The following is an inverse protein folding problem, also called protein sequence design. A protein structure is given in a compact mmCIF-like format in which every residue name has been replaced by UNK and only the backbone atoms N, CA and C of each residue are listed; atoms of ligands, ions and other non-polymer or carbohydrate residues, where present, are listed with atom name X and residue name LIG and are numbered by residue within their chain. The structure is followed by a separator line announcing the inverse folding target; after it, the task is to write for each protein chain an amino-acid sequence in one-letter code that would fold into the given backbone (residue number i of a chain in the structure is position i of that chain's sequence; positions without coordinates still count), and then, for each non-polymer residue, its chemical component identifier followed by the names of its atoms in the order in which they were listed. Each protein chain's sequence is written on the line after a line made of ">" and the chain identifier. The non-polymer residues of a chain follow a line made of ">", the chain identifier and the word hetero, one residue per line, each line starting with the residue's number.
data_IF_498825420858
#
_entry.id   IF_498825420858
#
_cell.length_a   1.000
_cell.length_b   1.000
_cell.length_c   1.000
_cell.angle_alpha   90.00
_cell.angle_beta   90.00
_cell.angle_gamma   90.00
#
_symmetry.space_group_name_H-M   'P 1'
#
loop_
_entity.id
_entity.type
_entity.pdbx_description
1 polymer ?
#
# COMPACT_ATOMS: atom_id res chain seq x y z
N UNK A 1 8.33 -7.21 28.34
CA UNK A 1 8.16 -7.52 26.61
C UNK A 1 6.85 -7.51 27.27
N UNK A 2 6.32 -8.44 28.24
CA UNK A 2 5.15 -8.76 28.98
C UNK A 2 4.44 -7.57 29.55
N UNK A 3 5.27 -6.37 30.11
CA UNK A 3 4.77 -5.77 31.11
C UNK A 3 4.68 -4.34 30.15
N UNK A 4 5.35 -3.63 29.21
CA UNK A 4 5.22 -3.49 27.72
C UNK A 4 3.64 -3.62 26.91
N UNK A 5 2.98 -4.39 26.74
CA UNK A 5 2.13 -4.97 26.04
C UNK A 5 1.20 -4.58 27.43
N UNK A 6 0.54 -5.50 28.41
CA UNK A 6 -0.36 -4.47 29.82
C UNK A 6 -0.39 -2.64 29.94
N UNK A 7 0.62 -2.49 29.65
CA UNK A 7 0.82 -0.43 29.68
C UNK A 7 0.30 -0.48 28.57
N UNK A 8 0.59 -0.55 26.98
CA UNK A 8 0.07 0.08 26.24
C UNK A 8 -1.58 -0.36 26.16
N UNK A 9 -2.04 -1.91 26.04
CA UNK A 9 -3.30 -1.97 26.47
C UNK A 9 -4.33 -1.23 27.67
N UNK A 10 -3.38 -1.16 28.45
CA UNK A 10 -4.39 -0.09 29.28
C UNK A 10 -4.53 1.17 29.03
N UNK A 11 -3.04 1.64 28.14
CA UNK A 11 -3.60 3.35 27.50
C UNK A 11 -4.30 3.61 27.02
N UNK A 12 -4.79 2.29 26.11
CA UNK A 12 -5.90 2.01 25.02
C UNK A 12 -7.24 1.88 25.43
N UNK A 13 -7.48 1.12 26.82
CA UNK A 13 -8.56 1.24 27.56
C UNK A 13 -8.72 2.44 27.96
N UNK A 14 -8.19 3.05 28.47
CA UNK A 14 -8.35 4.83 29.08
C UNK A 14 -8.83 5.31 28.66
N UNK A 15 -8.53 5.46 27.27
CA UNK A 15 -8.88 6.27 26.03
C UNK A 15 -9.79 6.25 25.65
N UNK A 16 -10.71 5.12 25.81
CA UNK A 16 -11.82 4.75 25.23
C UNK A 16 -13.21 5.07 26.02
N UNK A 17 -12.69 5.65 27.57
CA UNK A 17 -14.01 5.79 28.36
C UNK A 17 -14.16 7.26 28.40
N UNK A 18 -13.77 8.43 27.56
CA UNK A 18 -14.56 9.22 27.24
C UNK A 18 -15.02 9.85 26.13
N UNK A 19 -15.39 8.49 25.54
CA UNK A 19 -16.29 9.20 24.24
C UNK A 19 -17.63 8.79 24.25
N UNK A 20 -18.68 9.80 25.24
CA UNK A 20 -20.12 9.79 24.75
C UNK A 20 -19.92 10.91 24.05
N UNK A 21 -19.64 10.91 22.56
CA UNK A 21 -19.73 11.57 21.41
C UNK A 21 -21.35 10.95 20.96
N UNK A 22 -21.83 12.01 20.17
CA UNK A 22 -22.96 11.33 19.37
C UNK A 22 -22.83 10.87 17.97
N UNK A 23 -22.64 9.58 17.57
CA UNK A 23 -22.21 8.85 16.57
C UNK A 23 -22.19 9.16 15.20
N UNK A 24 -21.15 9.13 14.66
CA UNK A 24 -21.29 9.87 13.14
C UNK A 24 -21.38 8.78 12.45
N UNK A 25 -21.65 8.84 11.25
CA UNK A 25 -22.06 7.81 10.17
C UNK A 25 -21.33 8.80 9.12
N UNK A 26 -20.92 8.01 7.96
CA UNK A 26 -20.86 8.18 6.31
C UNK A 26 -19.39 7.67 5.78
N UNK A 27 -18.51 8.34 4.54
CA UNK A 27 -17.87 7.59 3.83
C UNK A 27 -17.06 8.38 3.10
N UNK A 28 -16.30 8.19 2.49
CA UNK A 28 -15.60 8.96 1.69
C UNK A 28 -14.59 7.86 0.88
N UNK A 29 -13.40 8.66 -0.12
CA UNK A 29 -12.99 8.32 -1.02
C UNK A 29 -11.14 8.93 -1.11
N UNK A 30 -10.30 8.35 -1.25
CA UNK A 30 -9.15 9.15 -1.19
C UNK A 30 -7.97 8.52 -2.21
N UNK A 31 -6.90 9.48 -3.12
CA UNK A 31 -6.33 8.56 -3.90
C UNK A 31 -4.99 8.44 -2.26
N UNK A 32 -3.95 7.89 -3.02
CA UNK A 32 -2.86 7.18 -1.50
C UNK A 32 -1.37 7.63 -2.03
N UNK A 33 -0.85 8.53 -1.11
CA UNK A 33 0.64 8.95 -2.11
C UNK A 33 1.21 8.28 -0.69
N UNK A 34 2.76 7.22 -0.39
CA UNK A 34 2.79 6.87 0.50
C UNK A 34 4.54 6.56 0.05
N UNK A 35 5.18 5.77 1.05
CA UNK A 35 6.76 5.08 1.24
C UNK A 35 5.88 3.69 1.71
N UNK A 36 6.82 2.60 1.58
CA UNK A 36 6.76 1.42 2.01
C UNK A 36 8.25 0.47 2.23
N UNK A 37 8.47 -0.01 3.04
CA UNK A 37 9.59 -1.07 2.66
C UNK A 37 8.92 -2.12 2.36
N UNK A 38 10.14 -3.07 1.75
CA UNK A 38 9.89 -4.07 1.39
C UNK A 38 10.91 -4.72 1.27
N UNK A 39 11.25 -6.31 1.77
CA UNK A 39 12.39 -6.95 1.90
C UNK A 39 13.03 -7.61 0.55
N UNK A 40 13.81 -7.09 0.21
CA UNK A 40 14.05 -7.46 -1.27
C UNK A 40 15.41 -7.76 -1.72
N UNK A 41 16.13 -8.32 -0.13
CA UNK A 41 17.22 -8.84 -0.31
C UNK A 41 17.79 -9.77 -1.04
N UNK A 42 17.02 -10.84 -0.92
CA UNK A 42 16.94 -12.22 -1.32
C UNK A 42 17.45 -11.82 -2.67
N UNK A 43 16.37 -11.02 -3.62
CA UNK A 43 16.45 -11.16 -4.82
C UNK A 43 18.12 -9.99 -5.35
N UNK A 44 18.53 -8.90 -3.75
CA UNK A 44 20.01 -8.44 -4.22
C UNK A 44 20.55 -9.04 -4.42
N UNK A 45 20.67 -10.85 -3.41
CA UNK A 45 21.85 -11.25 -3.12
C UNK A 45 22.01 -12.34 -4.98
N UNK A 46 21.10 -12.09 -5.85
CA UNK A 46 21.32 -12.76 -6.95
C UNK A 46 21.59 -12.28 -7.95
N UNK A 47 20.86 -11.13 -8.26
CA UNK A 47 21.35 -9.75 -9.12
C UNK A 47 22.39 -9.20 -9.27
N UNK A 48 23.03 -9.46 -8.10
CA UNK A 48 24.39 -8.90 -7.24
C UNK A 48 25.36 -9.37 -8.69
N UNK A 49 24.94 -10.87 -8.16
CA UNK A 49 26.20 -11.89 -9.13
C UNK A 49 26.27 -11.87 -10.87
N UNK A 50 25.37 -11.06 -11.08
CA UNK A 50 25.02 -10.70 -12.60
C UNK A 50 25.77 -8.96 -13.01
N UNK A 51 25.96 -8.07 -11.89
CA UNK A 51 25.93 -7.02 -11.98
C UNK A 51 25.36 -5.97 -12.37
N UNK A 52 24.00 -6.45 -11.28
CA UNK A 52 22.88 -5.21 -11.75
C UNK A 52 23.11 -4.46 -10.05
N UNK A 53 22.94 -3.10 -10.36
CA UNK A 53 22.86 -2.73 -9.14
C UNK A 53 21.59 -2.88 -8.00
N UNK A 54 21.64 -2.96 -6.99
CA UNK A 54 20.69 -3.01 -5.95
C UNK A 54 19.31 -2.82 -5.92
N UNK A 55 18.36 -3.30 -5.62
CA UNK A 55 16.82 -2.65 -5.65
C UNK A 55 16.60 -2.03 -4.30
N UNK A 56 15.81 -1.56 -4.29
CA UNK A 56 15.90 -0.15 -3.02
C UNK A 56 15.01 -0.69 -1.85
N UNK A 57 15.15 -1.12 -0.85
CA UNK A 57 14.07 -1.37 0.12
C UNK A 57 13.03 -0.27 0.42
N UNK A 58 13.32 0.57 0.41
CA UNK A 58 12.60 1.68 0.36
C UNK A 58 12.08 1.95 -0.63
N UNK A 59 10.27 2.22 -0.60
CA UNK A 59 10.30 2.22 -2.09
C UNK A 59 8.61 3.30 -2.12
N UNK A 60 8.23 4.01 -3.30
CA UNK A 60 7.04 5.34 -3.48
C UNK A 60 5.89 3.87 -3.44
N UNK A 61 5.06 4.11 -3.18
CA UNK A 61 3.83 3.57 -3.50
C UNK A 61 2.69 4.62 -3.60
N UNK A 62 1.21 4.76 -4.59
CA UNK A 62 0.72 5.21 -5.45
C UNK A 62 -0.38 4.34 -5.46
N UNK A 63 -1.74 5.04 -5.27
CA UNK A 63 -3.23 3.95 -4.85
C UNK A 63 -4.17 5.05 -4.36
N UNK A 64 -5.41 4.08 -4.24
CA UNK A 64 -6.46 4.93 -3.96
C UNK A 64 -6.85 4.15 -2.92
N UNK A 65 -8.84 4.48 -1.92
CA UNK A 65 -9.13 3.98 -1.77
C UNK A 65 -10.72 4.89 -1.13
N UNK A 66 -11.44 3.29 -0.03
CA UNK A 66 -12.66 4.28 0.34
C UNK A 66 -12.85 3.69 1.77
N UNK A 67 -13.43 4.47 2.25
CA UNK A 67 -13.88 4.15 3.77
C UNK A 67 -15.33 4.55 3.98
N UNK A 68 -15.62 3.86 5.03
CA UNK A 68 -17.02 3.94 6.16
C UNK A 68 -16.92 4.06 7.19
N UNK A 69 -17.51 4.89 7.82
CA UNK A 69 -17.91 5.39 9.15
C UNK A 69 -19.27 4.93 9.33
N UNK A 70 -18.97 4.02 10.34
CA UNK A 70 -20.49 3.20 11.23
C UNK A 70 -20.07 3.17 12.76
N UNK A 71 -20.58 4.88 12.97
CA UNK A 71 -20.44 5.22 14.26
C UNK A 71 -18.67 5.20 14.92
N UNK A 72 -18.29 4.17 15.77
CA UNK A 72 -16.93 4.42 16.27
C UNK A 72 -15.96 3.47 15.21
N UNK A 73 -16.87 2.74 14.74
CA UNK A 73 -16.23 1.74 13.79
C UNK A 73 -15.90 2.62 12.27
N UNK A 74 -14.72 1.96 11.28
CA UNK A 74 -14.52 1.91 10.30
C UNK A 74 -14.22 0.88 9.97
N UNK A 75 -14.66 0.66 8.57
CA UNK A 75 -14.20 -0.05 7.19
C UNK A 75 -13.85 0.52 6.51
N UNK A 76 -12.72 -0.13 5.66
CA UNK A 76 -11.90 0.59 5.05
C UNK A 76 -11.59 -0.53 3.67
N UNK A 77 -11.32 0.22 2.32
CA UNK A 77 -10.55 -0.48 0.99
C UNK A 77 -9.70 -0.25 0.69
N UNK A 78 -8.19 -0.61 0.48
CA UNK A 78 -7.43 0.52 -0.57
C UNK A 78 -6.69 -0.50 -1.24
N UNK A 79 -6.36 0.18 -2.34
CA UNK A 79 -5.11 -0.32 -3.27
C UNK A 79 -3.97 0.18 -4.30
N UNK A 80 -3.44 -0.73 -4.72
CA UNK A 80 -2.01 0.44 -5.39
C UNK A 80 -1.04 0.22 -5.75
N UNK A 81 -0.07 0.33 -5.87
CA UNK A 81 1.10 0.31 -6.64
C UNK A 81 2.21 0.76 -5.65
N UNK A 82 3.37 -0.32 -5.42
CA UNK A 82 4.91 0.08 -4.82
C UNK A 82 5.64 0.03 -6.45
N UNK A 83 6.11 1.00 -6.58
CA UNK A 83 7.24 1.35 -7.88
C UNK A 83 8.68 1.24 -7.01
N UNK A 84 9.66 0.77 -7.73
CA UNK A 84 11.04 0.65 -7.45
C UNK A 84 11.58 1.37 -8.86
N UNK A 85 12.44 2.22 -8.57
CA UNK A 85 13.46 2.48 -9.72
C UNK A 85 14.10 1.31 -10.50
N UNK A 86 14.03 0.87 -12.20
CA UNK A 86 15.00 0.26 -12.84
C UNK A 86 16.13 0.23 -12.43
N UNK A 87 16.56 -1.43 -12.40
CA UNK A 87 18.60 -1.55 -12.44
C UNK A 87 18.80 -2.09 -13.52
N UNK A 88 20.08 -1.61 -13.97
CA UNK A 88 20.70 -2.16 -15.33
C UNK A 88 21.90 -2.70 -14.86
N UNK A 89 22.17 -3.94 -15.99
CA UNK A 89 23.72 -3.96 -15.81
C UNK A 89 23.77 -3.78 -17.38
N UNK A 90 25.13 -3.85 -18.51
CA UNK A 90 25.49 -3.80 -19.64
C UNK A 90 24.81 -4.38 -20.76
N UNK A 91 24.09 -5.25 -20.05
CA UNK A 91 22.84 -5.99 -21.12
C UNK A 91 21.75 -6.04 -21.29
N UNK A 92 21.33 -5.39 -20.07
CA UNK A 92 19.43 -6.06 -19.32
C UNK A 92 19.10 -4.84 -18.73
N UNK A 93 18.30 -4.29 -18.40
CA UNK A 93 17.44 -3.52 -17.61
C UNK A 93 16.16 -4.38 -16.82
N UNK A 94 16.37 -4.74 -15.62
CA UNK A 94 15.34 -5.21 -14.77
C UNK A 94 14.76 -4.15 -14.17
N UNK A 95 12.92 -4.28 -13.96
CA UNK A 95 12.08 -4.33 -13.39
C UNK A 95 11.01 -5.04 -12.60
N UNK A 96 11.08 -4.42 -11.19
CA UNK A 96 10.70 -4.55 -10.24
C UNK A 96 9.58 -3.96 -9.76
N UNK A 97 8.61 -4.21 -8.97
CA UNK A 97 7.21 -3.99 -8.75
C UNK A 97 6.20 -4.86 -8.05
N UNK A 98 5.34 -4.05 -7.10
CA UNK A 98 4.19 -4.76 -6.42
C UNK A 98 2.92 -4.06 -6.65
N UNK A 99 1.71 -5.08 -6.95
CA UNK A 99 0.71 -4.46 -6.39
C UNK A 99 0.11 -4.99 -4.89
N UNK A 100 -0.87 -3.76 -4.66
CA UNK A 100 -1.46 -4.55 -3.28
C UNK A 100 -3.06 -3.95 -3.35
N UNK A 101 -3.65 -4.94 -2.32
CA UNK A 101 -5.52 -5.00 -2.20
C UNK A 101 -5.57 -5.34 -0.20
N UNK A 102 -5.62 -4.28 0.23
CA UNK A 102 -6.23 -4.51 1.73
C UNK A 102 -7.41 -3.85 1.89
N UNK A 103 -8.54 -4.64 2.76
CA UNK A 103 -9.13 -4.62 3.00
C UNK A 103 -9.57 -4.12 4.73
N UNK A 104 -9.68 -3.39 5.61
CA UNK A 104 -9.07 -3.50 7.06
C UNK A 104 -10.46 -2.74 7.82
N UNK A 105 -11.09 -3.14 9.21
CA UNK A 105 -11.53 -2.76 9.95
C UNK A 105 -10.33 -2.13 11.03
N UNK A 106 -11.48 -0.81 11.03
CA UNK A 106 -10.62 0.31 12.63
C UNK A 106 -11.60 0.58 13.54
N UNK A 107 -11.20 1.29 14.91
CA UNK A 107 -11.97 1.59 15.95
C UNK A 107 -11.45 3.13 15.94
N UNK A 108 -12.35 3.94 16.26
CA UNK A 108 -12.35 5.50 16.64
C UNK A 108 -12.07 5.61 18.03
N UNK A 109 -10.72 6.04 18.72
CA UNK A 109 -10.20 6.31 19.88
C UNK A 109 -10.02 7.90 20.11
N UNK A 110 -10.36 8.83 19.13
CA UNK A 110 -10.48 10.09 19.14
C UNK A 110 -11.65 10.52 17.72
N UNK A 111 -12.75 10.89 18.37
CA UNK A 111 -13.92 11.49 17.27
C UNK A 111 -13.59 13.22 18.10
N UNK A 112 -13.20 13.84 17.12
CA UNK A 112 -13.67 15.16 17.03
C UNK A 112 -14.13 15.34 15.90
N UNK A 113 -14.68 16.99 15.70
CA UNK A 113 -15.55 17.70 14.70
C UNK A 113 -14.59 17.32 13.24
N UNK A 114 -13.28 17.54 13.50
CA UNK A 114 -12.44 18.09 11.84
C UNK A 114 -11.49 16.44 12.05
N UNK A 115 -11.12 16.05 13.25
CA UNK A 115 -10.51 14.78 13.48
C UNK A 115 -10.51 13.60 14.13
N UNK A 116 -10.31 12.59 13.40
CA UNK A 116 -10.65 11.60 13.15
C UNK A 116 -9.16 10.31 13.51
N UNK A 117 -9.20 9.46 14.78
CA UNK A 117 -8.00 8.84 14.75
C UNK A 117 -8.70 7.37 15.29
N UNK A 118 -7.92 6.70 14.88
CA UNK A 118 -8.67 5.05 14.89
C UNK A 118 -6.84 4.36 14.58
N UNK A 119 -6.92 3.13 15.87
CA UNK A 119 -6.47 2.22 15.22
C UNK A 119 -6.85 1.41 13.87
N UNK A 120 -6.55 0.32 13.08
CA UNK A 120 -7.11 -0.26 12.19
C UNK A 120 -6.21 -1.83 12.44
N UNK A 121 -6.89 -2.76 11.53
CA UNK A 121 -6.26 -4.51 11.48
C UNK A 121 -7.07 -4.47 10.05
N UNK A 122 -6.16 -5.11 9.04
CA UNK A 122 -6.55 -6.03 8.26
C UNK A 122 -5.79 -6.88 7.47
N UNK A 123 -6.80 -7.22 6.13
CA UNK A 123 -5.74 -8.28 5.53
C UNK A 123 -5.91 -8.20 3.96
N UNK A 124 -5.44 -8.38 3.17
CA UNK A 124 -5.31 -8.61 1.94
C UNK A 124 -4.19 -9.54 1.05
N UNK A 125 -3.44 -8.75 -0.22
CA UNK A 125 -2.98 -9.69 -0.98
C UNK A 125 -1.94 -8.68 -1.41
N UNK A 126 -0.31 -9.13 -2.12
CA UNK A 126 0.38 -8.30 -3.10
C UNK A 126 0.89 -9.55 -3.98
N UNK A 127 0.68 -8.77 -5.14
CA UNK A 127 0.64 -9.69 -6.33
C UNK A 127 2.53 -8.58 -6.56
N UNK A 128 3.24 -9.47 -7.04
CA UNK A 128 4.30 -8.94 -7.19
C UNK A 128 5.24 -9.24 -8.61
N UNK A 129 5.97 -8.26 -9.23
CA UNK A 129 6.24 -8.59 -10.82
C UNK A 129 8.05 -8.01 -11.22
N UNK A 130 8.16 -9.21 -11.46
CA UNK A 130 9.64 -8.70 -12.39
C UNK A 130 9.64 -8.98 -14.00
N UNK A 131 10.24 -8.39 -14.14
CA UNK A 131 10.72 -8.04 -15.74
C UNK A 131 12.18 -7.93 -16.12
N UNK A 132 12.43 -8.99 -16.81
CA UNK A 132 14.04 -8.36 -17.63
C UNK A 132 13.52 -8.22 -18.98
N UNK A 133 14.52 -7.10 -19.28
CA UNK A 133 13.95 -6.56 -20.67
C UNK A 133 15.41 -6.27 -21.53
N UNK A 134 15.98 -7.13 -22.58
CA UNK A 134 17.35 -6.63 -23.27
C UNK A 134 17.18 -5.46 -23.64
N UNK A 135 18.66 -4.77 -23.43
CA UNK A 135 18.92 -3.27 -23.63
C UNK A 135 18.97 -3.01 -25.30
N UNK A 136 18.57 -2.07 -26.02
CA UNK A 136 18.94 -1.62 -27.20
C UNK A 136 19.55 -0.24 -27.24
N UNK A 137 20.62 -0.41 -26.82
CA UNK A 137 21.77 1.14 -26.78
C UNK A 137 21.87 1.00 -28.46
N UNK A 138 21.25 2.00 -28.88
CA UNK A 138 21.71 2.76 -30.63
C UNK A 138 20.35 2.43 -31.09
N UNK A 139 19.07 1.84 -31.12
CA UNK A 139 18.63 1.98 -31.87
C UNK A 139 17.71 3.34 -32.43
N UNK A 140 17.45 3.41 -33.67
CA UNK A 140 17.25 4.81 -33.58
C UNK A 140 15.43 4.36 -34.13
N UNK A 141 14.71 5.58 -33.57
CA UNK A 141 13.27 5.05 -34.61
C UNK A 141 12.93 4.96 -35.49
N UNK A 142 13.87 5.55 -36.73
CA UNK A 142 13.83 4.84 -37.84
C UNK A 142 14.06 3.46 -37.76
N UNK A 143 14.94 2.59 -37.05
CA UNK A 143 15.39 1.14 -36.91
C UNK A 143 14.34 0.14 -36.29
N UNK A 144 13.28 0.94 -36.08
CA UNK A 144 12.22 0.42 -35.21
C UNK A 144 11.34 0.17 -36.23
N UNK A 145 10.87 0.28 -37.32
CA UNK A 145 10.53 0.39 -38.60
C UNK A 145 11.04 -0.31 -40.25
N UNK A 146 12.35 -0.21 -39.96
CA UNK A 146 12.89 -0.73 -40.72
C UNK A 146 13.29 -2.34 -40.80
N UNK A 147 13.88 -2.46 -39.57
CA UNK A 147 14.36 -3.46 -39.06
C UNK A 147 13.82 -4.45 -37.67
N UNK A 148 12.37 -4.83 -37.75
CA UNK A 148 11.21 -4.89 -36.24
C UNK A 148 11.72 -6.48 -36.18
N UNK A 149 12.42 -7.41 -36.42
CA UNK A 149 12.59 -8.50 -36.38
C UNK A 149 13.72 -8.27 -35.30
N UNK A 150 15.02 -7.23 -35.83
CA UNK A 150 16.13 -7.17 -35.16
C UNK A 150 16.03 -6.34 -33.57
N UNK A 151 14.89 -5.65 -33.80
CA UNK A 151 14.76 -4.96 -32.47
C UNK A 151 13.71 -5.58 -31.70
N UNK A 152 13.34 -6.42 -31.66
CA UNK A 152 12.22 -7.68 -30.97
C UNK A 152 12.65 -7.35 -30.05
N UNK A 153 12.01 -6.75 -28.68
CA UNK A 153 12.39 -6.84 -27.39
C UNK A 153 12.60 -8.03 -26.82
N UNK A 154 13.77 -9.23 -26.36
CA UNK A 154 13.26 -10.10 -25.34
C UNK A 154 12.78 -10.05 -24.07
N UNK A 155 11.18 -9.68 -23.85
CA UNK A 155 11.34 -9.77 -22.14
C UNK A 155 10.62 -10.54 -22.12
N UNK A 156 11.42 -10.77 -20.58
CA UNK A 156 10.89 -12.07 -19.60
C UNK A 156 10.08 -11.41 -18.44
N UNK A 157 8.77 -12.15 -18.44
CA UNK A 157 8.51 -11.50 -17.13
C UNK A 157 7.81 -12.87 -16.24
N UNK A 158 8.10 -12.41 -15.08
CA UNK A 158 7.57 -13.26 -13.74
C UNK A 158 6.86 -12.78 -12.82
N UNK A 159 5.77 -13.49 -12.03
CA UNK A 159 5.01 -12.68 -11.26
C UNK A 159 5.15 -13.78 -9.98
N UNK A 160 4.42 -13.03 -8.51
CA UNK A 160 4.33 -14.15 -7.67
C UNK A 160 3.38 -12.93 -6.80
N UNK A 161 2.49 -14.56 -6.11
CA UNK A 161 1.31 -13.55 -5.20
C UNK A 161 1.28 -14.57 -3.71
N UNK A 162 0.96 -13.49 -2.86
CA UNK A 162 0.93 -13.72 -1.10
C UNK A 162 0.03 -13.06 -0.93
N UNK A 163 -0.80 -13.80 0.22
CA UNK A 163 -1.56 -13.19 1.26
C UNK A 163 -0.76 -12.24 2.61
N UNK A 164 -1.62 -10.93 2.64
CA UNK A 164 -1.14 -10.20 3.62
C UNK A 164 -1.97 -9.72 4.82
N UNK A 165 -1.26 -9.58 5.83
CA UNK A 165 -1.91 -8.71 7.25
C UNK A 165 -1.25 -7.07 6.65
N UNK A 166 -2.33 -6.23 8.08
CA UNK A 166 -1.89 -5.11 8.42
C UNK A 166 -2.26 -4.85 9.47
N UNK A 167 -1.43 -4.09 10.18
CA UNK A 167 -1.64 -3.33 11.29
C UNK A 167 -1.88 -2.00 11.16
N UNK A 168 -2.42 -0.94 11.81
CA UNK A 168 -2.31 0.81 11.20
C UNK A 168 -2.71 1.83 12.69
N UNK A 169 -2.05 2.68 12.81
CA UNK A 169 -2.62 3.85 13.06
C UNK A 169 -2.83 5.19 12.11
N UNK A 170 -4.29 5.32 12.45
CA UNK A 170 -4.95 6.99 10.86
C UNK A 170 -5.32 7.66 11.58
N UNK A 171 -5.27 8.69 10.96
CA UNK A 171 -5.60 9.96 11.23
C UNK A 171 -6.26 11.21 9.94
N UNK A 172 -7.71 10.98 10.14
CA UNK A 172 -8.56 11.60 9.52
C UNK A 172 -8.47 13.36 9.80
N UNK A 173 -8.43 14.04 8.90
CA UNK A 173 -8.76 15.79 9.20
C UNK A 173 -9.64 15.81 8.04
N UNK A 174 -10.70 16.84 8.80
CA UNK A 174 -11.46 17.27 7.30
C UNK A 174 -10.93 19.17 7.74
N UNK A 175 -11.28 19.42 6.34
CA UNK A 175 -11.22 20.70 5.99
C UNK A 175 -12.27 21.82 6.69
N UNK A 176 -13.54 21.33 6.34
CA UNK A 176 -14.82 21.80 6.32
C UNK A 176 -15.80 21.27 7.27
N UNK A 177 -16.39 21.58 8.34
CA UNK A 177 -17.34 21.04 9.39
C UNK A 177 -18.29 22.15 9.84
N UNK A 178 -19.24 21.85 9.55
CA UNK A 178 -20.64 22.59 10.11
C UNK A 178 -21.91 21.54 11.09
N UNK A 179 -21.97 22.38 11.87
CA UNK A 179 -23.06 21.82 12.94
C UNK A 179 -22.87 20.13 13.23
N UNK A 180 -21.71 19.83 13.86
CA UNK A 180 -20.53 18.84 13.89
C UNK A 180 -20.60 17.86 13.21
N UNK A 181 -20.98 17.99 11.37
CA UNK A 181 -20.87 17.33 10.73
C UNK A 181 -19.36 17.95 9.92
N UNK A 182 -18.50 16.62 9.56
CA UNK A 182 -17.22 17.40 8.35
C UNK A 182 -18.11 16.74 7.32
N UNK A 183 -17.39 17.23 5.99
CA UNK A 183 -17.30 17.33 4.68
C UNK A 183 -16.37 17.93 4.00
N UNK A 184 -16.55 17.42 2.64
CA UNK A 184 -16.15 18.03 1.43
C UNK A 184 -14.08 17.36 1.41
N UNK A 185 -12.95 18.38 2.11
CA UNK A 185 -11.80 17.72 1.51
C UNK A 185 -11.24 16.92 2.56
N UNK A 186 -10.70 16.03 2.53
CA UNK A 186 -10.01 15.18 3.67
C UNK A 186 -8.70 14.68 3.29
N UNK A 187 -7.50 15.39 4.74
CA UNK A 187 -6.56 14.60 4.65
C UNK A 187 -6.17 13.89 5.39
N UNK A 188 -5.77 12.70 4.95
CA UNK A 188 -5.54 11.16 6.09
C UNK A 188 -4.01 11.05 6.02
N UNK A 189 -4.06 10.57 7.02
CA UNK A 189 -2.18 10.26 7.39
C UNK A 189 -2.68 8.54 7.76
N UNK A 190 -1.85 7.78 7.14
CA UNK A 190 -1.91 6.63 7.93
C UNK A 190 -0.66 5.87 7.92
N UNK A 191 -0.02 5.01 9.29
CA UNK A 191 1.20 4.58 9.39
C UNK A 191 1.32 2.95 9.82
N UNK A 192 1.41 2.18 9.72
CA UNK A 192 1.59 1.10 10.30
C UNK A 192 2.73 -0.14 9.85
N UNK A 193 2.16 -1.36 9.57
CA UNK A 193 3.50 -2.40 8.75
C UNK A 193 2.02 -3.20 8.69
N UNK A 194 2.87 -3.82 7.33
CA UNK A 194 1.66 -4.80 6.17
C UNK A 194 3.23 -5.92 6.24
N UNK A 195 2.13 -6.89 6.72
CA UNK A 195 3.04 -8.53 6.94
C UNK A 195 2.56 -8.90 6.12
N UNK A 196 3.41 -10.08 5.41
CA UNK A 196 3.45 -10.71 4.23
C UNK A 196 3.25 -12.41 4.35
N UNK A 197 3.04 -13.24 3.71
CA UNK A 197 3.66 -14.84 3.41
C UNK A 197 4.70 -14.59 2.62
N UNK A 198 5.65 -15.43 2.40
CA UNK A 198 6.50 -15.92 1.39
C UNK A 198 6.24 -15.38 -0.10
N UNK A 199 6.97 -14.98 -1.21
CA UNK A 199 6.34 -14.82 -2.59
C UNK A 199 7.81 -15.31 -3.36
N UNK A 200 7.44 -16.54 -3.63
CA UNK A 200 7.78 -17.41 -4.82
C UNK A 200 7.56 -16.65 -5.89
N UNK A 201 8.23 -16.69 -7.06
CA UNK A 201 8.60 -15.79 -8.60
C UNK A 201 7.65 -17.16 -9.50
N UNK A 202 6.98 -17.79 -9.80
CA UNK A 202 6.45 -18.16 -11.15
C UNK A 202 6.74 -18.01 -12.33
N UNK A 203 7.22 -19.13 -13.49
CA UNK A 203 7.02 -18.45 -14.73
C UNK A 203 5.40 -18.07 -15.28
N UNK A 204 5.28 -16.87 -16.21
CA UNK A 204 3.96 -17.01 -16.73
C UNK A 204 3.71 -17.87 -17.39
N UNK A 205 4.50 -18.59 -18.03
CA UNK A 205 3.85 -20.30 -18.88
C UNK A 205 3.60 -21.14 -18.24
N UNK A 206 3.37 -21.21 -16.85
CA UNK A 206 3.06 -21.92 -16.00
C UNK A 206 4.51 -22.70 -15.72
N UNK A 207 5.39 -22.73 -15.77
CA UNK A 207 6.84 -23.26 -15.45
C UNK A 207 6.84 -22.66 -13.78
N UNK A 208 7.81 -24.04 -13.04
CA UNK A 208 7.83 -23.40 -11.98
C UNK A 208 9.80 -23.40 -12.19
N UNK A 209 10.00 -21.92 -11.42
CA UNK A 209 11.57 -21.14 -11.58
C UNK A 209 12.17 -21.68 -10.27
N UNK A 210 13.37 -22.70 -11.21
CA UNK A 210 13.76 -23.62 -10.23
C UNK A 210 14.78 -22.69 -9.26
N UNK A 211 14.83 -22.73 -7.86
CA UNK A 211 15.34 -21.30 -6.74
C UNK A 211 15.17 -20.11 -7.15
N UNK A 212 14.16 -19.93 -6.89
CA UNK A 212 13.41 -18.91 -6.84
C UNK A 212 13.67 -17.97 -5.51
N UNK A 213 14.27 -16.86 -5.78
CA UNK A 213 14.22 -16.72 -4.23
C UNK A 213 12.80 -16.30 -3.58
N UNK A 214 13.03 -16.47 -2.39
CA UNK A 214 11.95 -16.00 -1.11
C UNK A 214 11.77 -15.02 -0.40
N UNK A 215 11.05 -14.19 -0.57
CA UNK A 215 11.44 -12.72 -0.08
C UNK A 215 10.30 -12.29 0.03
N UNK A 216 10.19 -10.95 0.83
CA UNK A 216 8.63 -10.49 1.50
C UNK A 216 8.15 -9.12 1.29
N UNK A 217 7.43 -9.18 0.78
CA UNK A 217 6.75 -7.26 0.27
C UNK A 217 6.46 -7.14 1.32
N UNK A 218 6.00 -7.54 2.62
CA UNK A 218 5.50 -6.70 3.37
C UNK A 218 6.50 -5.64 4.21
N UNK A 219 5.94 -4.73 4.94
CA UNK A 219 7.16 -3.86 5.53
C UNK A 219 6.36 -2.45 6.11
N UNK A 220 7.11 -2.11 6.51
CA UNK A 220 6.87 -0.65 7.16
C UNK A 220 6.12 0.33 6.34
N UNK A 221 5.24 1.54 6.67
CA UNK A 221 4.55 2.10 5.47
C UNK A 221 3.99 3.08 6.03
N UNK A 222 4.00 4.39 5.41
CA UNK A 222 3.76 5.74 5.53
C UNK A 222 2.99 6.15 4.61
N UNK A 223 1.21 6.75 4.71
CA UNK A 223 0.23 6.85 3.11
C UNK A 223 -0.08 8.19 3.76
N UNK A 224 0.30 8.85 3.07
CA UNK A 224 -0.64 10.41 3.19
C UNK A 224 -2.25 10.41 2.14
N UNK A 225 -3.01 10.42 2.90
CA UNK A 225 -4.64 10.45 1.69
C UNK A 225 -4.92 11.62 1.70
N UNK A 226 -5.24 12.13 -0.04
CA UNK A 226 -6.52 13.31 -0.63
C UNK A 226 -7.56 12.40 -0.53
N UNK A 227 -8.35 13.03 0.04
CA UNK A 227 -9.95 12.78 -0.70
C UNK A 227 -10.59 13.97 -0.17
N UNK A 228 -12.25 12.87 -0.13
CA UNK A 228 -12.98 13.51 0.23
C UNK A 228 -14.45 12.58 0.66
N UNK A 229 -15.55 13.03 0.83
CA UNK A 229 -16.33 12.40 1.36
C UNK A 229 -17.35 13.65 2.63
N UNK A 230 -18.00 12.76 3.56
CA UNK A 230 -18.89 12.76 4.71
C UNK A 230 -18.97 12.15 6.01
N UNK A 231 -19.00 12.68 7.32
CA UNK A 231 -18.82 12.33 8.05
C UNK A 231 -19.81 13.13 9.42
N UNK A 232 -20.88 12.79 9.51
CA UNK A 232 -21.76 13.31 10.67
C UNK A 232 -22.92 12.82 11.10
N UNK A 233 -23.76 13.46 11.64
CA UNK A 233 -24.86 12.36 12.57
C UNK A 233 -25.73 11.80 11.99
N UNK A 234 -26.60 10.57 12.30
CA UNK A 234 -27.62 9.93 11.63
C UNK A 234 -28.83 10.94 10.93
N UNK A 235 -29.36 12.15 11.58
CA UNK A 235 -30.05 13.04 11.79
C UNK A 235 -29.66 13.91 9.80
N UNK A 236 -28.25 14.20 9.96
CA UNK A 236 -27.66 15.03 9.07
C UNK A 236 -27.85 14.06 7.64
N UNK A 237 -26.94 13.09 7.96
CA UNK A 237 -27.70 11.97 6.78
C UNK A 237 -29.24 11.99 6.13
N UNK A 238 -30.41 11.78 6.99
CA UNK A 238 -31.73 11.81 6.68
C UNK A 238 -31.99 12.94 6.05
N UNK A 239 -31.23 14.09 5.95
CA UNK A 239 -31.78 15.31 4.88
C UNK A 239 -31.02 15.83 4.02
N UNK A 240 -30.41 15.35 3.45
CA UNK A 240 -29.75 14.93 2.50
C UNK A 240 -30.01 14.01 1.04
#
# INVERSE_FOLDING_TARGET
>A
MKRLLLSTAILFLALGLNAQNEKRYGGGGSFNLGIQTMDVEPINDIISRYGYEELSNVNASIGGGGQFYLGDWVVSGEGGFIGQDDVQNDSYTLRFGAGYGMFSVGYGIVDKERLFLYPSIGGGFYGTGLQLSQRNDGASFEDLFAEPEANEDRTISTGAFTGAGQVAINADFWLSSKDGNAYGLMLGLSAGYRFSGSAEFESIAGSELANSPDFNPGGAFVTLRIGGGFRGSKEALKNR
#
